data_IF_662040676283
#
_entry.id   IF_662040676283
#
_cell.length_a   1.000
_cell.length_b   1.000
_cell.length_c   1.000
_cell.angle_alpha   90.00
_cell.angle_beta   90.00
_cell.angle_gamma   90.00
#
_symmetry.space_group_name_H-M   'P 1'
#
loop_
_entity.id
_entity.type
_entity.pdbx_description
1 polymer ?
#
# COMPACT_ATOMS: atom_id res chain seq x y z
N UNK A 1 0.84 13.42 -6.10
CA UNK A 1 0.47 12.09 -6.03
C UNK A 1 1.77 10.67 -6.63
N UNK A 2 2.19 10.20 -5.14
CA UNK A 2 3.22 9.35 -6.31
C UNK A 2 3.17 7.44 -6.19
N UNK A 3 2.86 6.95 -6.84
CA UNK A 3 2.67 5.83 -7.13
C UNK A 3 3.62 4.88 -6.88
N UNK A 4 4.53 3.83 -6.03
CA UNK A 4 5.35 2.72 -6.02
C UNK A 4 4.54 1.40 -5.60
N UNK A 5 5.80 0.49 -7.34
CA UNK A 5 4.80 -0.95 -7.30
C UNK A 5 6.22 -1.90 -6.46
N UNK A 6 6.22 -2.59 -5.18
CA UNK A 6 7.00 -3.11 -5.28
C UNK A 6 6.54 -4.70 -5.07
N UNK A 7 7.55 -5.54 -5.70
CA UNK A 7 7.16 -7.12 -5.13
C UNK A 7 6.79 -7.74 -3.77
N UNK A 8 5.40 -8.01 -3.75
CA UNK A 8 5.46 -8.25 -2.24
C UNK A 8 5.99 -9.97 -2.01
N UNK A 9 5.59 -11.30 -2.96
CA UNK A 9 5.86 -12.39 -2.94
C UNK A 9 5.29 -12.78 -3.70
N UNK A 10 5.31 -14.26 -4.52
CA UNK A 10 4.68 -15.01 -5.15
C UNK A 10 3.54 -15.67 -4.42
N UNK A 11 2.34 -16.21 -4.75
CA UNK A 11 1.17 -17.42 -3.77
C UNK A 11 1.63 -18.66 -4.45
N UNK A 12 1.04 -19.95 -3.68
CA UNK A 12 1.59 -20.98 -3.41
C UNK A 12 0.65 -21.29 -5.08
N UNK A 13 -0.08 -20.45 -5.11
CA UNK A 13 -0.91 -20.65 -7.18
C UNK A 13 0.03 -20.49 -8.08
N UNK A 14 1.29 -19.76 -7.63
CA UNK A 14 2.28 -19.00 -8.35
C UNK A 14 1.38 -17.58 -9.55
N UNK A 15 1.11 -16.96 -8.57
CA UNK A 15 0.63 -15.65 -8.81
C UNK A 15 1.31 -14.18 -7.97
N UNK A 16 1.80 -13.80 -9.03
CA UNK A 16 2.70 -12.77 -8.55
C UNK A 16 2.03 -11.44 -7.97
N UNK A 17 2.48 -11.62 -6.18
CA UNK A 17 1.74 -10.36 -5.55
C UNK A 17 2.47 -9.23 -5.83
N UNK A 18 2.12 -8.07 -6.10
CA UNK A 18 2.57 -7.00 -6.23
C UNK A 18 2.00 -5.98 -4.93
N UNK A 19 2.82 -5.22 -4.31
CA UNK A 19 2.39 -4.07 -3.37
C UNK A 19 2.29 -2.70 -4.54
N UNK A 20 0.91 -1.94 -4.36
CA UNK A 20 0.79 -0.60 -4.96
C UNK A 20 0.90 0.38 -3.12
N UNK A 21 2.19 1.45 -3.13
CA UNK A 21 2.27 2.60 -2.13
C UNK A 21 1.91 3.50 -2.97
N UNK A 22 0.66 3.96 -2.68
CA UNK A 22 0.26 5.33 -3.00
C UNK A 22 0.44 6.87 -1.78
N UNK A 23 1.08 7.28 -2.38
CA UNK A 23 1.57 8.60 -0.93
C UNK A 23 0.95 10.05 -1.78
N UNK A 24 0.41 10.44 -0.58
CA UNK A 24 -0.60 11.43 -1.19
C UNK A 24 -0.09 12.22 -0.38
N UNK A 25 1.06 13.33 0.08
CA UNK A 25 1.41 14.27 0.96
C UNK A 25 1.61 13.47 1.86
N UNK A 26 0.76 13.69 3.61
CA UNK A 26 1.23 13.29 4.32
C UNK A 26 0.16 11.64 4.43
N UNK A 27 -0.65 11.78 3.61
CA UNK A 27 -1.57 10.05 3.50
C UNK A 27 -0.49 9.09 3.04
N UNK A 28 -0.34 8.19 3.09
CA UNK A 28 0.40 6.81 2.31
C UNK A 28 -0.92 5.12 2.66
N UNK A 29 -1.06 4.78 1.75
CA UNK A 29 -1.90 3.76 1.48
C UNK A 29 -1.17 2.75 0.88
N UNK A 30 -0.98 1.54 1.45
CA UNK A 30 -0.36 0.05 0.74
C UNK A 30 -1.56 -0.95 0.67
N UNK A 31 -2.16 -0.80 -0.63
CA UNK A 31 -2.79 -2.31 -1.23
C UNK A 31 -2.05 -3.37 -2.08
N UNK A 32 -2.68 -4.31 -1.84
CA UNK A 32 -1.83 -5.66 -2.82
C UNK A 32 -3.21 -5.76 -4.16
N UNK A 33 -2.61 -6.25 -5.29
CA UNK A 33 -3.37 -6.68 -6.46
C UNK A 33 -4.37 -8.02 -5.45
N UNK A 34 -3.63 -8.98 -4.71
CA UNK A 34 -4.40 -9.91 -4.30
C UNK A 34 -5.66 -9.47 -3.63
N UNK A 35 -7.09 -10.01 -4.06
CA UNK A 35 -8.07 -9.24 -3.49
C UNK A 35 -8.47 -7.86 -3.14
N UNK A 36 -7.41 -7.44 -3.62
CA UNK A 36 -7.48 -5.96 -3.68
C UNK A 36 -7.29 -5.47 -1.95
N UNK A 37 -6.41 -6.07 -0.97
CA UNK A 37 -6.74 -6.32 -0.07
C UNK A 37 -5.78 -4.97 0.61
N UNK A 38 -6.21 -4.15 1.41
CA UNK A 38 -5.06 -3.23 1.84
C UNK A 38 -5.24 -3.62 2.88
N UNK A 39 -3.44 -3.24 2.87
CA UNK A 39 -2.34 -3.96 4.03
C UNK A 39 -2.15 -2.54 5.05
N UNK A 40 -1.96 -1.40 4.85
CA UNK A 40 -1.96 -0.07 5.81
C UNK A 40 -2.50 0.85 4.89
N UNK A 41 -2.65 1.87 5.44
CA UNK A 41 -3.69 3.43 5.73
C UNK A 41 -3.26 4.05 6.44
N UNK A 42 -2.12 4.93 6.55
CA UNK A 42 -1.59 5.97 6.85
C UNK A 42 -2.60 7.09 7.10
N UNK A 43 -2.78 7.85 7.52
CA UNK A 43 -3.76 8.56 7.64
C UNK A 43 -3.44 10.01 8.78
N UNK A 44 -2.88 10.89 8.55
CA UNK A 44 -2.37 12.05 9.30
C UNK A 44 -3.65 12.27 9.62
N UNK A 45 -3.59 12.44 11.58
CA UNK A 45 -4.48 13.12 12.28
C UNK A 45 -4.96 14.45 12.51
N UNK A 46 -5.82 14.95 13.07
CA UNK A 46 -5.80 16.69 12.73
C UNK A 46 -4.86 17.26 13.88
N UNK A 47 -4.54 16.71 15.07
CA UNK A 47 -3.55 16.73 15.97
C UNK A 47 -2.21 16.56 15.54
N UNK A 48 -1.58 16.29 14.24
CA UNK A 48 -0.48 15.94 13.81
C UNK A 48 1.07 15.89 15.12
N UNK A 49 0.71 14.99 15.59
CA UNK A 49 1.53 14.70 16.84
C UNK A 49 2.74 14.12 16.09
N UNK A 50 3.78 15.11 15.58
CA UNK A 50 5.33 14.49 16.05
C UNK A 50 6.25 13.95 16.66
#
# INVERSE_FOLDING_TARGET
MKITKKKFGILSSGEEVDLFTLKAGELSLTLTNFGGTLISLYVPSRSGCR
#
